data_IF_065948386708
#
_entry.id   IF_065948386708
#
_cell.length_a   1.000
_cell.length_b   1.000
_cell.length_c   1.000
_cell.angle_alpha   90.00
_cell.angle_beta   90.00
_cell.angle_gamma   90.00
#
_symmetry.space_group_name_H-M   'P 1'
#
loop_
_entity.id
_entity.type
_entity.pdbx_description
1 polymer ?
#
# COMPACT_ATOMS: atom_id res chain seq x y z
N UNK A 1 -6.19 -8.45 -12.58
CA UNK A 1 -6.33 -7.99 -11.46
C UNK A 1 -4.74 -9.27 -10.82
N UNK A 2 -3.75 -8.80 -10.09
CA UNK A 2 -2.83 -9.57 -9.30
C UNK A 2 -2.81 -9.21 -7.76
N UNK A 3 -3.53 -9.70 -7.37
CA UNK A 3 -3.71 -9.93 -5.70
C UNK A 3 -2.16 -10.29 -5.01
N UNK A 4 -2.25 -9.24 -3.70
CA UNK A 4 -0.64 -9.67 -3.28
C UNK A 4 -1.94 -10.06 -1.72
N UNK A 5 -1.48 -10.96 -1.16
CA UNK A 5 -1.79 -11.21 0.21
C UNK A 5 -0.70 -11.61 1.05
N UNK A 6 -1.44 -11.57 2.52
CA UNK A 6 -0.16 -11.41 3.31
C UNK A 6 0.67 -10.34 3.55
N UNK A 7 0.57 -9.16 3.33
CA UNK A 7 1.39 -7.64 3.22
C UNK A 7 1.57 -7.42 4.88
N UNK A 8 2.33 -6.87 5.20
CA UNK A 8 2.92 -5.92 6.66
C UNK A 8 2.97 -4.39 5.71
N UNK A 9 2.29 -3.39 6.18
CA UNK A 9 3.02 -2.14 6.39
C UNK A 9 3.79 -1.51 7.05
N UNK A 10 4.27 -0.61 6.90
CA UNK A 10 5.31 0.04 8.16
C UNK A 10 5.19 1.45 7.55
N UNK A 11 4.98 2.19 8.25
CA UNK A 11 4.76 3.57 8.36
C UNK A 11 5.58 4.46 9.05
N UNK A 12 5.76 5.34 8.30
CA UNK A 12 7.19 6.14 9.00
C UNK A 12 6.70 7.36 8.83
N UNK A 13 6.83 8.33 9.99
CA UNK A 13 6.32 9.55 9.61
C UNK A 13 7.24 10.25 10.36
N UNK A 14 7.26 11.72 9.92
CA UNK A 14 8.34 12.67 10.39
C UNK A 14 7.65 14.58 10.26
N UNK A 15 6.99 14.64 12.15
CA UNK A 15 6.66 15.82 11.74
C UNK A 15 7.00 17.25 11.74
N UNK A 16 8.31 16.82 12.41
CA UNK A 16 8.90 18.22 12.89
C UNK A 16 9.21 18.90 11.55
N UNK A 17 10.14 18.11 10.64
CA UNK A 17 10.63 18.89 9.55
C UNK A 17 9.27 17.69 7.97
N UNK A 18 8.79 18.11 7.67
CA UNK A 18 8.55 17.23 6.40
C UNK A 18 9.13 16.52 5.79
N UNK A 19 9.06 15.48 6.00
CA UNK A 19 9.37 14.55 5.07
C UNK A 19 10.02 14.53 3.59
N UNK A 20 8.84 15.10 2.80
CA UNK A 20 9.22 15.70 1.66
C UNK A 20 10.47 16.86 1.37
N UNK A 21 10.86 17.69 2.77
CA UNK A 21 11.89 18.50 2.50
C UNK A 21 13.27 17.95 2.75
N UNK A 22 13.17 16.87 3.38
CA UNK A 22 14.21 16.08 3.47
C UNK A 22 15.43 15.13 2.65
N UNK A 23 16.36 15.97 2.30
CA UNK A 23 16.91 15.29 1.22
C UNK A 23 17.34 13.90 1.07
N UNK A 24 17.13 12.76 0.60
CA UNK A 24 17.36 11.39 1.05
C UNK A 24 16.83 10.87 2.09
N UNK A 25 15.84 10.79 2.69
CA UNK A 25 15.13 10.28 4.20
C UNK A 25 14.21 9.30 3.72
N UNK A 26 13.72 8.91 1.97
CA UNK A 26 13.04 8.12 1.43
C UNK A 26 14.35 7.00 1.26
N UNK A 27 15.44 7.47 0.51
CA UNK A 27 16.56 6.54 0.49
C UNK A 27 16.74 5.97 1.50
N UNK A 28 17.42 6.62 2.72
CA UNK A 28 17.61 5.65 4.06
C UNK A 28 16.59 4.63 4.65
N UNK A 29 15.07 5.13 4.62
CA UNK A 29 14.51 4.16 4.85
C UNK A 29 14.62 3.07 4.18
N UNK A 30 14.65 2.98 2.58
CA UNK A 30 14.71 1.76 1.93
C UNK A 30 16.10 1.22 2.43
N UNK A 31 16.97 1.56 2.62
CA UNK A 31 18.18 0.88 2.50
C UNK A 31 17.76 -0.07 3.98
N UNK A 32 17.45 0.66 4.91
CA UNK A 32 17.09 -0.18 6.08
C UNK A 32 16.24 -1.53 5.90
N UNK A 33 15.52 -1.60 4.59
CA UNK A 33 15.15 -2.85 4.50
C UNK A 33 16.08 -3.51 3.64
N UNK A 34 16.59 -2.66 2.70
CA UNK A 34 17.93 -3.38 1.81
C UNK A 34 19.28 -4.35 2.87
N UNK A 35 19.21 -3.71 3.60
CA UNK A 35 20.67 -4.04 4.56
C UNK A 35 20.13 -5.64 5.27
N UNK A 36 18.40 -5.78 5.42
CA UNK A 36 17.79 -6.69 6.16
C UNK A 36 17.57 -8.20 5.05
N UNK A 37 17.76 -7.44 3.64
CA UNK A 37 17.54 -8.54 2.77
C UNK A 37 16.22 -8.55 3.01
N UNK A 38 15.33 -7.79 2.39
CA UNK A 38 13.78 -7.47 2.69
C UNK A 38 13.30 -6.75 1.29
N UNK A 39 12.60 -7.24 0.36
CA UNK A 39 12.48 -6.56 -0.63
C UNK A 39 10.80 -5.64 -0.53
N UNK A 40 10.56 -4.53 -1.38
CA UNK A 40 9.33 -3.92 -0.72
C UNK A 40 8.11 -4.58 -2.27
N UNK A 41 6.92 -4.49 -1.80
CA UNK A 41 6.13 -4.66 -2.96
C UNK A 41 5.28 -3.21 -3.07
N UNK A 42 5.17 -2.01 -2.64
CA UNK A 42 4.48 -1.29 -2.77
C UNK A 42 4.99 0.26 -1.97
N UNK A 43 5.50 1.18 -2.47
CA UNK A 43 6.09 2.36 -1.47
C UNK A 43 5.04 3.57 -1.90
N UNK A 44 4.01 3.64 -1.34
CA UNK A 44 2.91 5.11 -1.18
C UNK A 44 3.87 5.93 -0.32
N UNK A 45 3.65 7.42 -0.79
CA UNK A 45 4.45 8.03 0.18
C UNK A 45 3.87 9.43 0.13
N UNK A 46 3.29 9.80 1.50
CA UNK A 46 2.74 11.50 1.31
C UNK A 46 3.81 13.16 1.52
N UNK A 47 2.95 13.61 2.34
CA UNK A 47 4.04 15.05 2.49
C UNK A 47 5.44 14.50 3.50
N UNK A 48 4.97 13.87 4.76
CA UNK A 48 5.00 13.58 5.65
C UNK A 48 5.40 12.31 6.50
N UNK A 49 4.97 11.34 5.43
CA UNK A 49 4.59 10.06 5.87
C UNK A 49 4.77 9.25 4.54
N UNK A 50 6.05 8.09 5.17
CA UNK A 50 5.98 7.25 3.97
C UNK A 50 5.88 5.75 4.44
N UNK A 51 5.06 4.97 3.61
CA UNK A 51 4.76 3.60 3.71
C UNK A 51 5.31 2.68 2.82
N UNK A 52 5.76 1.77 3.32
CA UNK A 52 6.19 0.40 3.17
C UNK A 52 5.68 -0.68 2.91
N UNK A 53 5.13 -0.93 1.69
CA UNK A 53 4.24 -2.69 2.10
C UNK A 53 5.42 -3.75 1.45
N UNK A 54 5.73 -5.00 2.46
CA UNK A 54 6.56 -5.64 1.98
C UNK A 54 5.77 -7.69 2.48
N UNK A 55 6.54 -8.95 2.07
CA UNK A 55 5.91 -9.42 2.63
C UNK A 55 6.02 -10.17 3.93
N UNK A 56 4.80 -10.03 4.35
CA UNK A 56 4.71 -10.67 6.03
C UNK A 56 5.54 -11.74 6.77
N UNK A 57 5.73 -12.65 5.90
CA UNK A 57 6.57 -13.81 6.19
C UNK A 57 8.13 -13.65 6.20
N UNK A 58 8.76 -12.43 5.34
CA UNK A 58 9.84 -12.02 5.37
C UNK A 58 9.96 -11.01 6.42
N UNK A 59 9.37 -9.91 6.52
CA UNK A 59 9.01 -9.58 7.77
C UNK A 59 9.35 -9.53 9.23
N UNK A 60 8.41 -10.58 9.29
CA UNK A 60 8.32 -10.89 10.74
C UNK A 60 9.65 -11.21 11.73
N UNK A 61 10.20 -12.21 11.09
CA UNK A 61 11.60 -12.61 11.92
C UNK A 61 12.91 -11.65 11.99
N UNK A 62 12.48 -10.31 11.47
CA UNK A 62 12.95 -9.24 10.87
C UNK A 62 12.96 -7.83 11.09
N UNK A 63 11.90 -7.96 11.92
CA UNK A 63 10.91 -6.58 12.37
C UNK A 63 11.78 -5.83 13.21
N UNK A 64 12.40 -6.48 14.30
CA UNK A 64 13.22 -5.40 15.28
C UNK A 64 14.50 -4.97 14.70
N UNK A 65 14.93 -6.00 13.90
CA UNK A 65 16.48 -5.63 13.06
C UNK A 65 15.85 -4.00 12.02
N UNK A 66 15.12 -4.37 11.42
CA UNK A 66 14.53 -3.16 10.43
C UNK A 66 14.42 -2.17 11.31
N UNK A 67 13.69 -2.03 12.24
CA UNK A 67 12.44 -0.56 13.20
C UNK A 67 14.12 -0.25 13.45
N UNK A 68 15.01 -0.84 14.04
CA UNK A 68 16.64 -0.36 14.78
C UNK A 68 17.04 0.35 13.53
N UNK A 69 17.20 -0.55 12.40
CA UNK A 69 17.86 0.26 11.30
C UNK A 69 17.14 1.66 10.59
N UNK A 70 15.70 1.38 10.78
CA UNK A 70 15.09 2.69 10.14
C UNK A 70 15.46 4.48 11.75
N UNK A 71 15.72 3.51 12.35
CA UNK A 71 15.68 4.42 13.74
C UNK A 71 17.50 5.48 13.53
N UNK A 72 18.23 4.34 13.24
CA UNK A 72 19.68 4.87 13.02
C UNK A 72 19.72 5.25 12.25
N UNK A 73 18.98 5.13 10.70
CA UNK A 73 19.51 5.86 9.58
C UNK A 73 18.86 6.99 9.37
N UNK A 74 17.10 7.21 9.29
CA UNK A 74 16.36 8.00 9.04
C UNK A 74 16.13 9.21 10.30
N UNK A 75 15.92 8.39 11.47
CA UNK A 75 15.51 9.00 12.77
C UNK A 75 14.32 10.12 12.71
N UNK A 76 13.12 9.02 12.35
CA UNK A 76 11.57 9.35 12.40
C UNK A 76 11.17 9.63 13.10
N UNK A 77 10.19 10.59 13.51
CA UNK A 77 9.39 10.51 14.95
C UNK A 77 8.48 9.20 15.11
N UNK A 78 7.69 8.90 14.44
CA UNK A 78 7.12 7.49 14.75
C UNK A 78 7.59 6.83 13.65
N UNK A 79 7.66 5.34 14.19
CA UNK A 79 6.99 4.19 13.08
C UNK A 79 5.81 3.27 13.90
N UNK A 80 4.82 2.94 12.88
CA UNK A 80 3.96 2.29 13.13
C UNK A 80 3.59 0.84 12.03
N UNK A 81 3.38 0.23 12.47
CA UNK A 81 3.91 -1.23 12.15
C UNK A 81 2.45 -1.93 11.56
N UNK A 82 1.66 -2.09 10.26
CA UNK A 82 0.08 -3.15 10.77
C UNK A 82 0.89 -4.25 9.54
N UNK A 83 -0.06 -5.54 9.97
CA UNK A 83 0.37 -6.76 9.49
C UNK A 83 -0.97 -7.13 8.97
N UNK A 84 -1.29 -8.13 8.16
CA UNK A 84 -2.47 -8.57 8.28
C UNK A 84 -3.14 -7.82 7.08
N UNK A 85 -2.57 -7.20 6.27
CA UNK A 85 -2.85 -6.81 4.93
C UNK A 85 -2.92 -7.54 3.98
N UNK A 86 -3.82 -7.02 2.72
CA UNK A 86 -3.80 -7.60 1.41
C UNK A 86 -3.99 -6.64 0.42
N UNK A 87 -2.92 -6.23 -0.58
CA UNK A 87 -3.00 -5.46 -2.07
C UNK A 87 -3.63 -5.87 -3.03
N UNK A 88 -4.78 -5.39 -4.11
CA UNK A 88 -5.70 -5.80 -4.89
C UNK A 88 -4.69 -4.60 -5.92
N UNK A 89 -4.33 -4.95 -6.79
CA UNK A 89 -3.95 -3.99 -8.26
C UNK A 89 -5.29 -4.33 -8.82
N UNK A 90 -6.32 -3.69 -9.46
CA UNK A 90 -6.74 -3.41 -9.89
C UNK A 90 -6.29 -2.99 -12.03
N UNK A 91 -6.29 -3.23 -12.59
CA UNK A 91 -5.24 -3.40 -14.31
C UNK A 91 -6.19 -3.32 -14.98
N UNK A 92 -6.21 -2.72 -15.81
CA UNK A 92 -6.79 -2.65 -16.96
C UNK A 92 -6.90 -1.70 -17.92
N UNK A 93 -6.66 -2.04 -19.14
CA UNK A 93 -6.38 -0.97 -20.67
C UNK A 93 -7.80 0.16 -20.69
N UNK A 94 -8.57 -0.40 -20.45
CA UNK A 94 -10.05 0.24 -20.57
C UNK A 94 -10.33 1.30 -19.57
N UNK A 95 -9.23 1.54 -18.39
CA UNK A 95 -9.19 2.03 -17.37
C UNK A 95 -8.95 3.84 -17.89
N UNK A 96 -7.65 3.72 -18.38
CA UNK A 96 -7.16 5.00 -18.94
C UNK A 96 -8.54 5.83 -19.48
N UNK A 97 -8.78 7.14 -19.50
CA UNK A 97 -9.84 8.16 -19.94
C UNK A 97 -11.01 7.42 -19.80
N UNK A 98 -11.17 6.43 -18.84
CA UNK A 98 -13.20 6.15 -17.97
C UNK A 98 -13.57 6.75 -16.90
N UNK A 99 -13.86 8.04 -17.30
CA UNK A 99 -14.04 8.83 -16.52
C UNK A 99 -14.84 7.69 -15.03
N UNK A 100 -14.91 7.94 -13.91
CA UNK A 100 -15.54 7.40 -12.46
C UNK A 100 -15.20 6.09 -12.12
N UNK A 101 -14.33 5.49 -12.92
CA UNK A 101 -13.60 4.29 -12.65
C UNK A 101 -13.76 3.96 -11.27
N UNK A 102 -12.48 4.70 -10.60
CA UNK A 102 -12.14 4.87 -9.40
C UNK A 102 -13.23 4.63 -8.46
N UNK A 103 -13.98 5.73 -8.44
CA UNK A 103 -15.43 6.01 -8.14
C UNK A 103 -16.37 4.78 -7.65
N UNK A 104 -16.33 4.02 -8.85
CA UNK A 104 -17.49 3.07 -8.66
C UNK A 104 -16.38 1.99 -7.96
N UNK A 105 -15.42 1.72 -7.78
CA UNK A 105 -14.67 0.86 -7.36
C UNK A 105 -14.54 0.98 -5.89
N UNK A 106 -14.80 2.34 -5.38
CA UNK A 106 -14.88 2.43 -3.85
C UNK A 106 -16.16 2.50 -3.52
N UNK A 107 -17.21 2.82 -4.72
CA UNK A 107 -18.76 2.60 -4.25
C UNK A 107 -18.67 0.87 -4.17
N UNK A 108 -18.35 0.12 -4.85
CA UNK A 108 -18.44 -1.39 -4.71
C UNK A 108 -18.12 -1.75 -3.41
N UNK A 109 -16.70 -1.11 -2.86
CA UNK A 109 -16.03 -1.60 -1.71
C UNK A 109 -17.18 -1.33 -1.02
N UNK A 110 -17.38 -0.11 -0.77
CA UNK A 110 -18.19 0.41 0.63
C UNK A 110 -19.49 0.15 0.64
N UNK A 111 -20.42 -0.60 -0.60
CA UNK A 111 -21.31 -1.50 -0.30
C UNK A 111 -21.54 -2.49 -0.20
N UNK A 112 -20.13 -3.20 -0.08
CA UNK A 112 -19.39 -4.75 0.91
C UNK A 112 -19.33 -4.47 2.15
N UNK A 113 -19.39 -3.28 2.26
CA UNK A 113 -18.87 -2.88 3.79
C UNK A 113 -17.26 -3.48 4.52
N UNK A 114 -16.54 -3.04 3.20
CA UNK A 114 -14.93 -3.41 3.06
C UNK A 114 -14.70 -1.98 3.50
N UNK A 115 -13.74 -1.61 4.63
CA UNK A 115 -13.06 -0.86 4.78
C UNK A 115 -11.59 -0.54 4.18
N UNK A 116 -11.35 0.36 3.02
CA UNK A 116 -9.64 0.65 2.44
C UNK A 116 -8.89 1.17 2.93
N UNK A 117 -7.93 0.81 3.21
CA UNK A 117 -6.65 0.97 4.33
C UNK A 117 -5.89 1.98 3.26
N UNK A 118 -5.46 1.24 2.10
CA UNK A 118 -4.86 2.35 1.26
C UNK A 118 -5.38 2.25 -0.12
N UNK A 119 -5.16 3.55 -1.12
CA UNK A 119 -5.32 3.62 -2.14
C UNK A 119 -4.19 4.17 -2.96
N UNK A 120 -3.43 3.78 -4.01
CA UNK A 120 -2.31 4.44 -5.03
C UNK A 120 -3.02 4.35 -6.53
N UNK A 121 -3.06 5.20 -6.80
CA UNK A 121 -3.30 5.44 -8.47
C UNK A 121 -2.00 6.14 -9.57
N UNK A 122 -1.53 5.24 -10.06
CA UNK A 122 -0.35 5.98 -10.86
C UNK A 122 -0.96 6.81 -11.79
N UNK A 123 0.36 7.72 -12.98
CA UNK A 123 -0.31 8.68 -13.71
C UNK A 123 -0.44 7.98 -14.90
N UNK A 124 0.19 6.55 -15.34
CA UNK A 124 -0.40 5.89 -16.32
C UNK A 124 -1.87 5.49 -16.24
N UNK A 125 -2.93 5.79 -15.05
CA UNK A 125 -4.42 5.41 -14.85
C UNK A 125 -4.75 4.34 -15.17
N UNK A 126 -3.12 3.13 -15.55
CA UNK A 126 -3.63 1.97 -15.98
C UNK A 126 -4.02 0.92 -14.77
N UNK A 127 -3.82 1.06 -13.86
CA UNK A 127 -3.39 0.64 -12.04
C UNK A 127 -4.08 1.18 -11.28
N UNK A 128 -5.10 0.91 -10.22
CA UNK A 128 -5.08 0.94 -9.24
C UNK A 128 -5.16 -0.17 -8.04
N UNK A 129 -3.96 0.28 -7.23
CA UNK A 129 -3.93 -0.59 -5.86
C UNK A 129 -4.37 -0.17 -4.59
N UNK A 130 -5.08 -1.23 -4.09
CA UNK A 130 -5.89 -1.06 -3.18
C UNK A 130 -5.50 -1.81 -1.95
N UNK A 131 -5.03 -1.19 -0.95
CA UNK A 131 -4.69 -2.20 0.28
C UNK A 131 -6.34 -2.27 1.11
N UNK A 132 -6.54 -3.69 1.92
CA UNK A 132 -7.85 -4.25 2.67
C UNK A 132 -7.09 -4.90 3.64
N UNK A 133 -7.84 -5.28 4.32
CA UNK A 133 -7.92 -6.00 5.63
C UNK A 133 -7.47 -7.77 5.03
N UNK A 134 -6.82 -8.30 4.99
CA UNK A 134 -6.19 -10.03 4.79
C UNK A 134 -7.72 -10.48 4.66
N UNK A 135 -8.48 -10.67 5.65
CA UNK A 135 -9.97 -10.89 6.20
C UNK A 135 -10.89 -10.41 4.87
N UNK A 136 -10.73 -9.39 4.35
CA UNK A 136 -11.94 -8.83 3.55
C UNK A 136 -11.16 -9.12 1.98
N UNK A 137 -10.27 -9.76 1.64
CA UNK A 137 -9.18 -9.98 0.57
C UNK A 137 -10.57 -10.57 -0.46
N UNK A 138 -11.03 -11.53 0.26
CA UNK A 138 -11.92 -12.26 -1.39
C UNK A 138 -13.02 -11.93 -1.47
N UNK A 139 -13.79 -10.85 -0.45
CA UNK A 139 -14.86 -10.00 -0.50
C UNK A 139 -14.88 -8.96 -1.34
N UNK A 140 -13.45 -8.33 -1.37
CA UNK A 140 -13.42 -7.28 -2.12
C UNK A 140 -13.18 -7.50 -3.46
N UNK A 141 -12.37 -8.51 -3.94
CA UNK A 141 -12.00 -9.02 -5.05
C UNK A 141 -13.43 -9.09 -5.44
N UNK A 142 -14.48 -9.90 -5.17
CA UNK A 142 -15.70 -10.19 -5.46
C UNK A 142 -16.50 -8.73 -5.71
N UNK A 143 -16.63 -8.18 -5.15
CA UNK A 143 -17.11 -7.06 -5.16
C UNK A 143 -16.90 -5.79 -6.65
N UNK A 144 -15.33 -5.99 -6.28
CA UNK A 144 -14.88 -5.08 -7.63
C UNK A 144 -15.37 -5.82 -8.90
N UNK A 145 -15.28 -7.18 -8.86
CA UNK A 145 -15.24 -8.15 -9.96
C UNK A 145 -16.94 -7.58 -10.81
N UNK A 146 -17.77 -7.98 -9.84
CA UNK A 146 -19.19 -7.83 -10.28
C UNK A 146 -19.52 -6.46 -10.92
N UNK A 147 -19.18 -5.56 -9.91
CA UNK A 147 -18.70 -4.01 -10.81
C UNK A 147 -18.55 -4.56 -12.31
N UNK A 148 -17.77 -5.05 -12.92
CA UNK A 148 -17.07 -4.73 -14.23
C UNK A 148 -17.79 -5.54 -14.98
N UNK A 149 -18.99 -6.55 -14.43
CA UNK A 149 -19.57 -7.54 -15.18
C UNK A 149 -20.67 -7.18 -15.41
N UNK A 150 -21.61 -6.53 -14.03
CA UNK A 150 -22.67 -5.69 -14.69
C UNK A 150 -23.03 -4.42 -15.40
N UNK A 151 -21.72 -4.05 -15.73
CA UNK A 151 -20.85 -2.50 -16.55
C UNK A 151 -21.31 -3.11 -18.11
N UNK A 152 -20.94 -4.39 -18.69
CA UNK A 152 -20.89 -5.28 -19.93
C UNK A 152 -22.20 -5.11 -20.01
N UNK A 153 -23.32 -5.41 -19.36
CA UNK A 153 -24.37 -5.63 -20.09
C UNK A 153 -25.47 -4.42 -19.98
#
# INVERSE_FOLDING_TARGET
STPIKSSAASDVYKRQDMMNSEIGFGRRILQAFEDNGISFEHVPSGIDTMTVFVHQDEFMDKEQNVVAAIHRLAKPDMIDIEGDLALIAVVGRGMRSTRGTAGRIFSALAHANINVKMIDQGSSELNIIIGVSDGDFENAIRAIYNMFVLVQL
#
